data_IF_969174739350
#
_entry.id   IF_969174739350
#
_cell.length_a   1.000
_cell.length_b   1.000
_cell.length_c   1.000
_cell.angle_alpha   90.00
_cell.angle_beta   90.00
_cell.angle_gamma   90.00
#
_symmetry.space_group_name_H-M   'P 1'
#
loop_
_entity.id
_entity.type
_entity.pdbx_description
1 polymer ?
#
# COMPACT_ATOMS: atom_id res chain seq x y z
N UNK A 1 -5.99 -19.71 -9.47
CA UNK A 1 -5.06 -18.09 -8.82
C UNK A 1 -4.65 -18.32 -8.06
N UNK A 2 -3.29 -17.50 -7.57
CA UNK A 2 -3.22 -17.80 -6.02
C UNK A 2 -2.98 -16.41 -5.07
N UNK A 3 -3.19 -16.39 -4.18
CA UNK A 3 -3.15 -15.49 -3.26
C UNK A 3 -2.39 -15.20 -2.04
N UNK A 4 -1.71 -14.56 -1.79
CA UNK A 4 -0.99 -14.13 -0.76
C UNK A 4 -1.70 -12.90 0.14
N UNK A 5 -1.70 -13.28 1.44
CA UNK A 5 -3.12 -12.55 2.24
C UNK A 5 -2.23 -12.35 3.60
N UNK A 6 -2.65 -10.96 4.33
CA UNK A 6 -1.88 -10.75 5.53
C UNK A 6 -3.19 -10.04 5.96
N UNK A 7 -3.56 -10.47 7.45
CA UNK A 7 -4.44 -9.67 8.56
C UNK A 7 -3.88 -9.08 9.82
N UNK A 8 -4.09 -7.79 9.96
CA UNK A 8 -3.87 -7.82 11.70
C UNK A 8 -5.05 -6.51 12.51
N UNK A 9 -5.23 -6.83 13.59
CA UNK A 9 -5.68 -6.04 14.12
C UNK A 9 -5.32 -4.56 14.50
N UNK A 10 -5.66 -3.38 13.44
CA UNK A 10 -4.65 -2.48 13.67
C UNK A 10 -5.62 -1.47 14.16
N UNK A 11 -4.99 -0.35 14.52
CA UNK A 11 -5.99 1.05 14.70
C UNK A 11 -5.18 2.02 13.70
N UNK A 12 -5.42 1.25 12.31
CA UNK A 12 -5.64 2.27 11.13
C UNK A 12 -6.25 3.96 10.66
N UNK A 13 -7.34 3.57 10.18
CA UNK A 13 -7.96 4.86 9.67
C UNK A 13 -9.32 4.54 10.72
N UNK A 14 -10.04 5.52 11.07
CA UNK A 14 -11.20 5.80 11.79
C UNK A 14 -11.09 5.06 13.46
N UNK A 15 -10.67 5.15 13.74
CA UNK A 15 -9.84 5.09 15.17
C UNK A 15 -11.12 6.07 16.26
N UNK A 16 -12.45 5.52 16.73
CA UNK A 16 -12.77 6.67 17.72
C UNK A 16 -12.52 6.19 19.31
N UNK A 17 -11.24 5.72 19.37
CA UNK A 17 -10.60 5.83 20.37
C UNK A 17 -9.55 5.98 20.59
N UNK A 18 -9.60 7.05 21.91
CA UNK A 18 -8.07 7.93 22.38
C UNK A 18 -8.18 7.20 23.60
N UNK A 19 -6.43 6.81 24.43
CA UNK A 19 -6.23 7.04 25.57
C UNK A 19 -5.97 8.69 26.28
N UNK A 20 -6.51 8.77 27.22
CA UNK A 20 -5.76 10.12 28.00
C UNK A 20 -5.48 9.97 29.37
N UNK A 21 -4.89 10.92 29.99
CA UNK A 21 -4.75 11.10 31.00
C UNK A 21 -5.61 11.51 32.09
N UNK A 22 -6.04 10.53 32.90
CA UNK A 22 -6.63 11.15 33.96
C UNK A 22 -6.20 13.31 34.10
N UNK A 23 -5.46 13.02 34.66
CA UNK A 23 -5.14 14.56 34.71
C UNK A 23 -5.61 15.45 33.41
N UNK A 24 -5.71 14.91 32.31
CA UNK A 24 -6.37 15.68 31.17
C UNK A 24 -8.36 16.30 31.36
N UNK A 25 -8.41 15.58 32.78
CA UNK A 25 -10.19 15.61 32.44
C UNK A 25 -10.07 16.55 34.59
N UNK A 26 -10.76 17.53 34.20
CA UNK A 26 -10.86 17.99 35.67
C UNK A 26 -12.09 17.69 36.36
N UNK A 27 -12.56 16.65 36.69
CA UNK A 27 -13.73 16.62 36.78
C UNK A 27 -13.62 14.40 36.97
N UNK A 28 -12.90 14.06 36.74
CA UNK A 28 -11.85 12.51 36.22
C UNK A 28 -12.72 12.32 38.14
N UNK A 29 -13.38 11.01 38.55
CA UNK A 29 -13.54 10.59 39.63
C UNK A 29 -12.28 9.96 40.10
N UNK A 30 -12.40 9.76 41.62
CA UNK A 30 -10.74 9.98 42.26
C UNK A 30 -10.21 7.61 41.97
N UNK A 31 -11.59 6.96 41.74
CA UNK A 31 -11.61 5.80 41.31
C UNK A 31 -10.87 5.38 40.28
N UNK A 32 -11.14 6.41 38.73
CA UNK A 32 -10.87 6.11 37.35
C UNK A 32 -9.38 5.57 37.08
N UNK A 33 -9.00 5.01 36.12
CA UNK A 33 -7.40 4.32 35.99
C UNK A 33 -6.96 5.76 35.25
N UNK A 34 -5.91 5.65 35.53
CA UNK A 34 -4.80 6.74 35.15
C UNK A 34 -5.00 6.71 33.62
N UNK A 35 -5.27 5.95 32.95
CA UNK A 35 -5.46 6.11 31.35
C UNK A 35 -6.83 5.67 31.22
N UNK A 36 -7.70 7.09 30.68
CA UNK A 36 -9.41 7.05 30.32
C UNK A 36 -8.64 6.82 29.29
N UNK A 37 -10.05 5.88 28.72
CA UNK A 37 -10.40 5.86 27.30
C UNK A 37 -11.53 6.18 26.37
N UNK A 38 -11.21 7.25 25.76
CA UNK A 38 -12.81 7.98 25.59
C UNK A 38 -12.84 7.79 23.72
N UNK A 39 -13.76 7.40 23.63
CA UNK A 39 -15.09 7.39 22.58
C UNK A 39 -15.32 8.51 22.00
N UNK A 40 -14.59 8.88 20.64
CA UNK A 40 -15.18 10.04 19.79
C UNK A 40 -15.61 9.58 18.64
N UNK A 41 -16.77 10.70 18.11
CA UNK A 41 -17.97 10.29 17.21
C UNK A 41 -16.71 10.71 15.78
N UNK A 42 -15.72 11.32 16.41
CA UNK A 42 -15.13 11.91 14.62
C UNK A 42 -13.80 10.91 14.85
N UNK A 43 -13.44 10.47 13.08
CA UNK A 43 -12.38 10.08 13.07
C UNK A 43 -11.02 10.47 13.66
N UNK A 44 -10.47 9.63 14.10
CA UNK A 44 -8.86 10.04 14.41
C UNK A 44 -7.76 9.36 13.18
N UNK A 45 -7.31 10.24 12.03
CA UNK A 45 -6.38 9.88 11.09
C UNK A 45 -4.49 10.13 12.00
N UNK A 46 -4.12 9.38 11.60
CA UNK A 46 -2.62 9.31 11.44
C UNK A 46 -2.40 8.71 10.16
N UNK A 47 -1.89 9.86 9.35
CA UNK A 47 -1.15 9.66 7.72
C UNK A 47 0.19 8.77 7.69
N UNK A 48 0.61 9.00 8.99
CA UNK A 48 2.16 8.49 9.04
C UNK A 48 2.01 6.76 9.29
N UNK A 49 0.91 6.69 10.51
CA UNK A 49 0.97 5.18 10.83
C UNK A 49 -0.09 4.45 9.65
N UNK A 50 -1.00 4.96 9.33
CA UNK A 50 -1.61 4.17 8.29
C UNK A 50 -0.65 4.19 7.20
N UNK A 51 -0.02 4.92 6.66
CA UNK A 51 0.96 4.87 5.56
C UNK A 51 1.81 3.32 5.85
N UNK A 52 2.16 3.08 7.07
CA UNK A 52 2.87 1.92 7.52
C UNK A 52 2.30 0.80 7.63
N UNK A 53 0.82 1.08 8.17
CA UNK A 53 -0.25 -0.06 8.33
C UNK A 53 -0.68 -0.60 6.63
N UNK A 54 -0.57 0.21 5.88
CA UNK A 54 -0.30 0.06 4.47
C UNK A 54 0.62 -0.66 3.24
N UNK A 55 1.79 -0.41 3.97
CA UNK A 55 3.23 -0.88 3.70
C UNK A 55 3.53 -2.37 4.19
N UNK A 56 3.34 -2.22 5.23
CA UNK A 56 3.28 -3.87 6.24
C UNK A 56 2.45 -4.73 5.46
N UNK A 57 1.73 -4.46 5.51
CA UNK A 57 0.60 -5.53 4.91
C UNK A 57 0.64 -6.35 3.35
N UNK A 58 1.02 -4.95 3.12
CA UNK A 58 1.40 -5.35 1.02
C UNK A 58 2.79 -6.50 1.20
N UNK A 59 3.27 -5.87 2.08
CA UNK A 59 4.76 -6.64 2.25
C UNK A 59 4.54 -7.78 2.40
N UNK A 60 3.70 -8.30 3.05
CA UNK A 60 3.55 -9.63 3.90
C UNK A 60 2.26 -10.27 3.23
N UNK A 61 1.78 -9.76 2.54
CA UNK A 61 0.83 -10.56 2.08
C UNK A 61 1.71 -10.42 0.21
N UNK A 62 2.54 -10.04 -0.23
CA UNK A 62 3.41 -10.32 -1.20
C UNK A 62 4.17 -11.71 -0.95
N UNK A 63 5.06 -11.46 0.68
CA UNK A 63 5.67 -12.27 1.13
C UNK A 63 4.90 -14.29 1.03
N UNK A 64 3.96 -14.29 1.92
CA UNK A 64 2.46 -14.91 1.73
C UNK A 64 2.42 -15.59 0.22
N UNK A 65 2.24 -14.75 -0.31
CA UNK A 65 2.21 -14.90 -1.97
C UNK A 65 3.30 -16.08 -2.46
N UNK A 66 4.55 -15.23 -2.23
CA UNK A 66 5.41 -16.40 -2.44
C UNK A 66 5.97 -17.16 -2.00
N UNK A 67 5.92 -17.54 -0.75
CA UNK A 67 5.64 -18.78 -0.12
C UNK A 67 4.93 -20.06 -0.62
N UNK A 68 3.67 -19.28 -1.42
CA UNK A 68 2.45 -20.48 -1.29
C UNK A 68 2.79 -20.55 -2.91
N UNK A 69 3.36 -19.84 -3.59
CA UNK A 69 3.94 -20.53 -5.11
C UNK A 69 5.13 -20.67 -5.42
N UNK A 70 5.80 -21.04 -4.45
CA UNK A 70 7.12 -21.01 -4.89
C UNK A 70 8.12 -20.21 -5.53
N UNK A 71 7.78 -18.84 -5.98
CA UNK A 71 8.33 -18.07 -6.71
C UNK A 71 9.32 -17.24 -5.97
N UNK A 72 10.36 -17.48 -6.86
CA UNK A 72 11.35 -16.03 -5.92
C UNK A 72 10.95 -14.67 -6.17
N UNK A 73 11.11 -14.13 -7.81
CA UNK A 73 10.58 -12.75 -7.87
C UNK A 73 9.36 -12.47 -8.28
N UNK A 74 8.00 -12.81 -7.85
CA UNK A 74 6.84 -12.95 -9.01
C UNK A 74 6.87 -11.46 -9.54
N UNK A 75 6.99 -10.31 -8.98
CA UNK A 75 6.52 -9.05 -9.82
C UNK A 75 7.50 -8.88 -10.91
N UNK A 76 8.62 -10.02 -11.41
CA UNK A 76 9.23 -9.70 -12.81
C UNK A 76 8.75 -10.28 -13.71
N UNK A 77 8.10 -11.43 -13.18
CA UNK A 77 6.58 -12.47 -14.41
C UNK A 77 5.19 -11.53 -14.29
N UNK A 78 4.89 -10.81 -13.51
CA UNK A 78 3.51 -10.01 -13.69
C UNK A 78 4.00 -8.77 -14.98
N UNK A 79 2.67 -8.20 -15.94
CA UNK A 79 3.18 -7.67 -16.80
C UNK A 79 2.62 -6.06 -15.84
N UNK A 80 2.07 -5.83 -15.38
CA UNK A 80 1.30 -5.11 -14.38
C UNK A 80 1.66 -5.33 -12.89
N UNK A 81 1.92 -3.90 -11.98
CA UNK A 81 1.29 -4.08 -10.80
C UNK A 81 0.24 -3.12 -10.81
N UNK A 82 -0.88 -3.53 -10.09
CA UNK A 82 -2.17 -2.83 -9.97
C UNK A 82 -2.15 -2.92 -8.09
N UNK A 83 -2.15 -1.56 -8.17
CA UNK A 83 -2.43 -1.03 -6.41
C UNK A 83 -3.87 -0.55 -6.15
N UNK A 84 -3.95 -0.75 -4.83
CA UNK A 84 -4.69 -0.05 -4.37
C UNK A 84 -4.28 1.58 -3.95
N UNK A 85 -5.18 2.60 -4.93
CA UNK A 85 -3.98 3.86 -4.71
C UNK A 85 -4.77 4.82 -3.90
N UNK A 86 -4.94 4.81 -2.45
CA UNK A 86 -5.31 6.42 -2.23
C UNK A 86 -5.01 7.33 -2.65
N UNK A 87 -4.05 7.56 -3.35
CA UNK A 87 -3.38 8.79 -3.91
C UNK A 87 -2.56 7.99 -5.52
N UNK A 88 -2.15 8.84 -6.36
CA UNK A 88 -1.44 8.47 -7.08
C UNK A 88 -0.23 8.10 -7.53
N UNK A 89 0.47 8.69 -6.43
CA UNK A 89 1.93 8.32 -6.15
C UNK A 89 2.07 7.31 -4.97
N UNK A 90 1.23 6.55 -4.60
CA UNK A 90 1.38 5.68 -3.54
C UNK A 90 1.69 4.53 -3.79
N UNK A 91 1.57 3.64 -5.05
CA UNK A 91 2.06 2.15 -5.43
C UNK A 91 3.34 2.86 -5.53
N UNK A 92 3.92 3.87 -5.82
CA UNK A 92 5.62 3.58 -6.18
C UNK A 92 5.90 3.86 -4.76
N UNK A 93 5.99 4.22 -3.99
CA UNK A 93 5.89 4.41 -2.63
C UNK A 93 6.04 3.07 -2.36
N UNK A 94 5.09 2.41 -1.87
CA UNK A 94 4.91 1.40 -1.28
C UNK A 94 6.03 -0.06 -1.78
N UNK A 95 6.01 0.11 -3.13
CA UNK A 95 6.73 -0.78 -3.59
C UNK A 95 8.05 -1.13 -4.02
N UNK A 96 8.58 0.11 -3.46
CA UNK A 96 10.21 0.57 -3.36
C UNK A 96 11.03 -0.52 -2.07
N UNK A 97 10.01 -0.41 -0.95
CA UNK A 97 10.68 -1.45 -0.11
C UNK A 97 11.06 -2.76 -0.60
N UNK A 98 9.91 -3.21 -1.18
CA UNK A 98 9.50 -4.53 -1.87
C UNK A 98 10.80 -4.97 -3.13
N UNK A 99 11.16 -4.22 -3.54
CA UNK A 99 11.83 -3.73 -4.82
C UNK A 99 13.56 -3.90 -4.30
N UNK A 100 13.65 -3.29 -3.55
CA UNK A 100 14.62 -3.04 -2.60
C UNK A 100 15.32 -4.46 -1.74
N UNK A 101 14.14 -5.04 -1.18
CA UNK A 101 14.59 -6.47 -0.52
C UNK A 101 14.57 -7.52 -1.36
N UNK A 102 14.00 -7.41 -3.02
CA UNK A 102 13.92 -8.66 -3.75
C UNK A 102 15.59 -8.78 -4.73
N UNK A 103 16.18 -7.50 -4.53
CA UNK A 103 16.95 -6.79 -5.31
C UNK A 103 18.54 -7.19 -4.36
N UNK A 104 18.36 -7.22 -2.65
CA UNK A 104 19.28 -6.83 -1.91
C UNK A 104 19.71 -5.84 -1.70
N UNK A 105 19.13 -4.78 -1.92
CA UNK A 105 19.47 -3.04 -1.87
C UNK A 105 19.39 -2.83 -0.32
N UNK A 106 20.09 -1.77 0.38
CA UNK A 106 20.16 -1.32 1.36
C UNK A 106 19.75 -0.19 1.46
N UNK A 107 18.24 -0.38 2.34
CA UNK A 107 17.32 0.83 2.75
C UNK A 107 16.85 1.00 4.04
N UNK A 108 18.08 0.72 4.98
CA UNK A 108 17.80 0.92 6.25
C UNK A 108 17.78 2.45 6.22
N UNK A 109 18.00 3.52 5.97
CA UNK A 109 17.48 4.78 6.51
C UNK A 109 17.28 5.48 5.10
N UNK A 110 16.84 6.57 5.29
CA UNK A 110 15.72 7.93 4.34
C UNK A 110 16.86 8.08 2.98
N UNK A 111 18.55 7.98 3.25
CA UNK A 111 18.38 8.78 2.09
C UNK A 111 18.64 7.62 0.88
N UNK A 112 19.08 6.67 1.82
CA UNK A 112 19.02 5.10 0.91
C UNK A 112 17.75 4.84 0.14
N UNK A 113 16.88 4.70 1.01
CA UNK A 113 15.53 4.76 0.30
C UNK A 113 15.46 5.85 -0.81
N UNK A 114 15.92 7.33 -0.79
CA UNK A 114 15.60 8.42 -1.67
C UNK A 114 16.95 7.82 -2.85
N UNK A 115 17.50 7.65 -2.86
CA UNK A 115 18.80 6.96 -3.41
C UNK A 115 18.48 5.93 -4.71
N UNK A 116 17.30 4.77 -3.70
CA UNK A 116 16.83 3.65 -4.48
C UNK A 116 15.58 3.94 -5.72
N UNK A 117 15.35 5.21 -5.00
CA UNK A 117 13.50 6.09 -5.63
C UNK A 117 14.10 6.48 -6.23
N UNK A 118 15.24 6.79 -7.18
CA UNK A 118 15.29 7.96 -8.07
C UNK A 118 16.91 7.61 -8.69
N UNK A 119 17.07 5.48 -8.64
CA UNK A 119 17.60 5.02 -9.35
C UNK A 119 16.77 5.16 -10.26
N UNK A 120 17.62 4.62 -12.09
CA UNK A 120 17.63 4.45 -13.30
C UNK A 120 16.76 3.44 -13.33
N UNK A 121 16.96 2.43 -12.68
CA UNK A 121 16.58 0.30 -12.41
C UNK A 121 15.34 0.64 -12.04
N UNK A 122 15.57 1.56 -10.65
CA UNK A 122 13.61 1.63 -9.92
C UNK A 122 12.74 2.58 -11.17
N UNK A 123 13.29 3.58 -11.80
CA UNK A 123 12.46 4.44 -12.87
C UNK A 123 11.54 3.98 -13.43
N UNK A 124 12.85 3.15 -13.96
CA UNK A 124 12.37 2.16 -15.43
C UNK A 124 11.42 0.91 -15.24
N UNK A 125 11.60 0.59 -13.98
CA UNK A 125 10.46 -0.46 -13.27
C UNK A 125 8.95 0.31 -13.59
N UNK A 126 9.11 1.14 -11.84
CA UNK A 126 7.95 1.91 -12.08
C UNK A 126 7.52 2.30 -13.40
N UNK A 127 8.16 2.94 -14.45
CA UNK A 127 7.68 3.25 -15.92
C UNK A 127 6.55 1.71 -16.65
N UNK A 128 7.84 0.71 -16.69
CA UNK A 128 6.98 0.00 -17.27
C UNK A 128 5.57 -0.91 -16.37
N UNK A 129 5.76 -0.95 -14.93
CA UNK A 129 4.89 -1.98 -14.39
C UNK A 129 3.82 -1.27 -13.81
N UNK A 130 3.92 -0.16 -13.24
CA UNK A 130 2.88 0.10 -12.65
C UNK A 130 2.91 2.12 -13.02
N UNK A 131 3.14 2.82 -13.61
CA UNK A 131 2.70 3.97 -13.98
C UNK A 131 1.42 4.12 -14.99
N UNK A 132 1.27 2.90 -15.81
CA UNK A 132 0.58 2.86 -16.77
C UNK A 132 -0.77 2.48 -15.83
N UNK A 133 -0.98 2.03 -14.53
CA UNK A 133 -1.99 1.64 -14.19
C UNK A 133 -2.60 2.68 -13.23
N UNK A 134 -1.59 3.80 -13.11
CA UNK A 134 -1.69 4.98 -12.61
C UNK A 134 -2.77 6.36 -12.54
N UNK A 135 -2.15 6.50 -13.82
CA UNK A 135 -2.95 7.45 -14.95
C UNK A 135 -4.32 8.25 -14.07
N UNK A 136 -5.14 6.81 -14.66
CA UNK A 136 -6.52 7.29 -14.51
C UNK A 136 -6.63 8.06 -12.73
N UNK A 137 -6.24 7.44 -11.83
CA UNK A 137 -5.80 7.87 -10.61
C UNK A 137 -5.57 8.86 -9.87
N UNK A 138 -4.56 9.22 -10.97
CA UNK A 138 -3.97 10.84 -11.11
C UNK A 138 -4.66 11.66 -11.36
N UNK A 139 -5.75 11.84 -12.30
CA UNK A 139 -6.92 12.81 -12.84
C UNK A 139 -8.15 12.45 -11.87
N UNK A 140 -8.70 11.44 -11.53
CA UNK A 140 -9.91 10.99 -10.72
C UNK A 140 -9.48 11.67 -9.43
N UNK A 141 -8.78 11.13 -8.70
CA UNK A 141 -7.99 10.93 -7.24
C UNK A 141 -8.91 10.15 -6.27
N UNK A 142 -9.18 9.83 -5.28
CA UNK A 142 -9.48 8.84 -4.57
C UNK A 142 -10.65 7.93 -4.85
N UNK A 143 -10.70 6.80 -5.07
CA UNK A 143 -12.11 5.95 -5.16
C UNK A 143 -12.11 4.88 -4.65
N UNK A 144 -11.51 4.94 -3.28
CA UNK A 144 -11.66 3.92 -2.61
C UNK A 144 -11.38 2.80 -3.00
N UNK A 145 -12.31 1.23 -2.77
CA UNK A 145 -12.23 0.18 -3.52
C UNK A 145 -12.14 0.25 -5.35
N UNK A 146 -12.65 0.68 -6.00
CA UNK A 146 -13.28 1.14 -7.10
C UNK A 146 -11.38 1.51 -7.66
N UNK A 147 -10.62 1.86 -7.08
CA UNK A 147 -9.20 2.52 -7.00
C UNK A 147 -8.82 1.45 -7.78
N UNK A 148 -8.49 0.17 -7.58
CA UNK A 148 -7.67 -0.51 -8.16
C UNK A 148 -8.26 -1.62 -9.41
N UNK A 149 -9.71 -1.44 -9.89
CA UNK A 149 -10.19 -1.26 -11.15
C UNK A 149 -10.20 -0.90 -12.04
N UNK A 150 -10.25 1.38 -11.55
CA UNK A 150 -9.40 2.14 -12.55
C UNK A 150 -8.25 2.23 -12.71
N UNK A 151 -7.54 1.80 -11.90
CA UNK A 151 -6.28 0.89 -12.19
C UNK A 151 -5.59 -0.17 -13.28
N UNK A 152 -6.43 -1.13 -13.27
CA UNK A 152 -6.77 -2.03 -14.03
C UNK A 152 -6.63 -1.60 -15.36
N UNK A 153 -8.29 -0.65 -15.93
CA UNK A 153 -8.67 -0.05 -16.70
C UNK A 153 -7.75 0.62 -17.16
N UNK A 154 -7.31 1.83 -17.04
CA UNK A 154 -5.57 2.28 -17.19
C UNK A 154 -4.85 1.68 -17.45
N UNK A 155 -4.57 0.38 -16.93
CA UNK A 155 -3.46 -0.32 -17.46
C UNK A 155 -3.64 -1.30 -18.90
N UNK A 156 -4.69 -1.47 -18.93
CA UNK A 156 -5.51 -2.32 -20.25
C UNK A 156 -6.05 -1.38 -21.50
N UNK A 157 -6.07 0.20 -21.31
CA UNK A 157 -6.52 1.25 -22.27
C UNK A 157 -5.27 1.28 -22.77
N UNK A 158 -4.03 1.97 -22.13
CA UNK A 158 -2.68 2.04 -22.74
C UNK A 158 -1.83 0.71 -22.89
N UNK A 159 -2.46 -0.59 -22.99
CA UNK A 159 -2.20 -1.40 -23.64
C UNK A 159 -2.63 -1.67 -24.96
N UNK A 160 -4.30 -1.17 -25.20
CA UNK A 160 -4.94 -2.02 -26.41
C UNK A 160 -4.44 -0.52 -27.30
N UNK A 161 -4.08 0.86 -26.81
CA UNK A 161 -3.90 2.13 -27.41
C UNK A 161 -2.56 1.71 -28.13
N UNK A 162 -1.81 1.04 -27.66
CA UNK A 162 -0.35 0.55 -28.02
C UNK A 162 -0.59 -0.85 -28.63
N UNK A 163 -1.01 -1.27 -29.16
CA UNK A 163 -1.51 -2.77 -29.87
C UNK A 163 -0.97 -3.78 -29.53
N UNK A 164 -0.82 -3.44 -27.52
CA UNK A 164 -0.14 -4.76 -27.33
C UNK A 164 -0.48 -5.89 -26.50
N UNK A 165 0.02 -6.68 -27.01
CA UNK A 165 -1.15 -8.30 -27.05
C UNK A 165 -0.70 -8.99 -25.31
N UNK A 166 -1.84 -8.66 -24.51
CA UNK A 166 -1.27 -9.28 -23.16
C UNK A 166 -2.36 -11.05 -23.41
N UNK A 167 -1.95 -11.34 -23.95
CA UNK A 167 -2.72 -12.86 -24.11
C UNK A 167 -1.25 -13.61 -23.25
N UNK A 168 -1.75 -14.78 -22.33
CA UNK A 168 -1.32 -15.30 -21.48
C UNK A 168 -0.49 -14.53 -20.39
N UNK A 169 -0.53 -13.34 -20.56
CA UNK A 169 0.27 -11.91 -19.23
C UNK A 169 -0.19 -12.42 -18.00
N UNK A 170 0.28 -12.34 -16.76
CA UNK A 170 0.30 -12.34 -15.43
C UNK A 170 -0.15 -10.54 -14.85
N UNK A 171 -1.20 -10.33 -14.23
CA UNK A 171 -1.45 -9.35 -13.75
C UNK A 171 -1.11 -9.22 -12.36
N UNK A 172 -0.16 -8.28 -11.44
CA UNK A 172 -0.31 -8.54 -9.94
C UNK A 172 -1.26 -7.45 -9.07
N UNK A 173 -1.96 -8.14 -8.16
CA UNK A 173 -2.52 -7.05 -7.81
C UNK A 173 -2.53 -7.26 -6.25
N UNK A 174 -2.05 -6.07 -5.80
CA UNK A 174 -2.11 -5.62 -4.13
C UNK A 174 -2.63 -4.45 -3.65
N UNK A 175 -3.99 -5.41 -3.25
CA UNK A 175 -5.10 -4.24 -2.76
C UNK A 175 -5.15 -4.69 -1.07
N UNK A 176 -4.79 -3.46 -0.35
CA UNK A 176 -5.33 -2.99 1.24
C UNK A 176 -6.52 -2.70 1.16
N UNK A 177 -7.36 -3.38 2.97
CA UNK A 177 -8.53 -2.59 3.11
C UNK A 177 -8.55 -2.54 4.31
N UNK A 178 -8.92 -1.69 5.35
CA UNK A 178 -9.24 -1.66 6.51
C UNK A 178 -10.80 -2.36 6.73
N UNK A 179 -11.33 -3.39 7.20
CA UNK A 179 -12.45 -3.45 7.64
C UNK A 179 -12.74 -3.70 8.83
#
# INVERSE_FOLDING_TARGET
NNWGVATESVFDFFKPRRHHSKSEFNSAPENYPDKIEVFTDEPVFDGQYSNQCYQDRIREAYQHYKEQTFTVRPYEDWRYLIFHLPYAFHGKRVFTEIYSLENHLDYSDAEKQKAIAKSEDYINFINEKIEKSQRTSSEIGNMYTASRFMALLSALQTSFNANEDLTETDIGFLAYGSS
#
